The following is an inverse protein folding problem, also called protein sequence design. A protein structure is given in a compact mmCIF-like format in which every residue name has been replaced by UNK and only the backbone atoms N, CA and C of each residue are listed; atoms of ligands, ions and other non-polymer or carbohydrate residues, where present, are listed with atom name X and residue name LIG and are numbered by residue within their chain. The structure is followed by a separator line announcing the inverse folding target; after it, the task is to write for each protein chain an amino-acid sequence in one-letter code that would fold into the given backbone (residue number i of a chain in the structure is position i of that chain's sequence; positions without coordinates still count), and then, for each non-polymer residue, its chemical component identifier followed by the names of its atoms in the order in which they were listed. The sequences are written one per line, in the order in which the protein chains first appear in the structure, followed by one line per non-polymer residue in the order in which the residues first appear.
data_IF_647798483215
#
_entry.id   IF_647798483215
#
_cell.length_a   1.000
_cell.length_b   1.000
_cell.length_c   1.000
_cell.angle_alpha   90.00
_cell.angle_beta   90.00
_cell.angle_gamma   90.00
#
_symmetry.space_group_name_H-M   'P 1'
#
loop_
_entity.id
_entity.type
_entity.pdbx_description
1 polymer ?
#
# COMPACT_ATOMS: atom_id res chain seq x y z
N UNK A 1 -39.68 21.00 -18.62
CA UNK A 1 -39.22 21.45 -17.30
C UNK A 1 -39.19 20.26 -16.08
N UNK A 2 -37.99 19.18 -16.28
CA UNK A 2 -37.77 18.05 -15.83
C UNK A 2 -36.54 17.81 -14.96
N UNK A 3 -36.54 18.06 -13.61
CA UNK A 3 -35.63 18.27 -12.54
C UNK A 3 -35.26 16.78 -12.21
N UNK A 4 -34.11 16.21 -12.71
CA UNK A 4 -33.43 14.81 -12.66
C UNK A 4 -33.07 15.28 -11.19
N UNK A 5 -33.42 14.27 -9.36
CA UNK A 5 -33.27 14.27 -8.41
C UNK A 5 -31.30 13.35 -8.62
N UNK A 6 -30.36 14.36 -8.27
CA UNK A 6 -29.09 13.99 -7.60
C UNK A 6 -29.22 13.51 -6.15
N UNK A 7 -29.56 12.75 -6.38
CA UNK A 7 -29.37 11.96 -4.75
C UNK A 7 -29.15 10.70 -4.95
N UNK A 8 -27.70 9.96 -4.39
CA UNK A 8 -27.69 9.15 -3.91
C UNK A 8 -25.85 8.66 -3.41
N UNK A 9 -25.27 9.31 -2.32
CA UNK A 9 -23.86 9.10 -1.92
C UNK A 9 -23.36 10.22 -1.26
N UNK A 10 -23.88 11.10 -1.53
CA UNK A 10 -23.50 12.49 -0.89
C UNK A 10 -23.66 12.69 0.44
N UNK A 11 -25.09 12.62 1.19
CA UNK A 11 -25.58 12.60 2.28
C UNK A 11 -25.06 12.41 3.52
N UNK A 12 -24.55 11.35 3.64
CA UNK A 12 -23.75 11.16 4.95
C UNK A 12 -22.47 11.95 5.08
N UNK A 13 -21.43 12.31 3.96
CA UNK A 13 -20.45 13.37 3.81
C UNK A 13 -20.82 14.52 4.11
N UNK A 14 -21.78 15.14 3.42
CA UNK A 14 -21.99 15.89 3.61
C UNK A 14 -22.99 16.83 5.43
N UNK A 15 -23.23 16.03 5.49
CA UNK A 15 -23.67 15.70 6.97
C UNK A 15 -22.74 16.47 8.16
N UNK A 16 -21.84 15.28 8.27
CA UNK A 16 -20.70 15.75 8.69
C UNK A 16 -19.82 17.18 9.17
N UNK A 17 -20.05 17.41 7.93
CA UNK A 17 -18.60 18.67 7.67
C UNK A 17 -19.74 19.84 8.08
N UNK A 18 -21.12 19.73 7.93
CA UNK A 18 -21.92 20.54 8.29
C UNK A 18 -21.98 20.85 9.49
N UNK A 19 -21.79 20.22 10.72
CA UNK A 19 -22.14 20.03 11.99
C UNK A 19 -21.07 20.94 12.27
N UNK A 20 -19.68 20.64 12.27
CA UNK A 20 -18.45 21.13 12.50
C UNK A 20 -18.38 23.37 12.16
N UNK A 21 -19.56 23.50 11.48
CA UNK A 21 -19.40 25.20 10.71
C UNK A 21 -20.12 26.25 11.92
N UNK A 22 -20.51 25.26 12.94
CA UNK A 22 -21.28 26.30 14.18
C UNK A 22 -20.77 26.84 15.07
N UNK A 23 -18.99 26.98 14.94
CA UNK A 23 -18.33 27.47 16.17
C UNK A 23 -17.92 28.73 15.19
N UNK A 24 -18.22 30.01 15.98
CA UNK A 24 -17.31 30.88 16.16
C UNK A 24 -17.08 32.01 14.72
N UNK A 25 -17.83 33.29 15.15
CA UNK A 25 -17.19 34.31 14.08
C UNK A 25 -16.18 35.79 14.88
N UNK A 26 -14.92 34.52 14.43
CA UNK A 26 -13.79 35.47 15.12
C UNK A 26 -13.28 35.52 13.47
N UNK A 27 -12.72 36.73 12.84
CA UNK A 27 -11.46 36.86 12.03
C UNK A 27 -10.85 36.04 11.93
N UNK A 28 -10.13 34.95 10.44
CA UNK A 28 -9.18 34.54 10.88
C UNK A 28 -7.84 35.33 10.93
N UNK A 29 -7.10 34.92 12.17
CA UNK A 29 -5.61 34.70 12.24
C UNK A 29 -4.84 34.09 11.25
N UNK A 30 -3.84 34.94 10.69
CA UNK A 30 -3.36 33.92 9.45
C UNK A 30 -3.22 32.97 9.83
N UNK A 31 -3.52 32.30 9.02
CA UNK A 31 -3.90 30.53 8.46
C UNK A 31 -2.26 30.33 8.46
N UNK A 32 -1.76 29.80 9.15
CA UNK A 32 -0.65 28.51 9.43
C UNK A 32 -1.38 27.47 8.29
N UNK A 33 -0.14 27.69 7.70
CA UNK A 33 -0.37 26.49 6.48
C UNK A 33 -1.57 25.59 6.50
N UNK A 34 -2.67 25.20 6.37
CA UNK A 34 -3.38 24.08 6.60
C UNK A 34 -2.82 22.60 6.33
N UNK A 35 -1.59 23.01 5.78
CA UNK A 35 -0.57 21.59 5.07
C UNK A 35 0.73 21.61 6.35
N UNK A 36 0.35 21.54 7.40
CA UNK A 36 1.40 21.20 8.02
C UNK A 36 1.54 19.73 8.34
N UNK A 37 3.34 19.11 8.29
CA UNK A 37 2.85 18.08 8.74
C UNK A 37 3.62 17.25 7.06
N UNK A 38 3.63 16.21 6.75
CA UNK A 38 4.39 15.44 6.02
C UNK A 38 3.11 14.73 4.97
N UNK A 39 3.36 15.86 3.67
CA UNK A 39 1.86 15.56 2.38
C UNK A 39 2.89 14.96 1.35
N UNK A 40 2.36 13.80 0.70
CA UNK A 40 3.21 13.13 -0.72
C UNK A 40 2.18 13.17 -1.53
N UNK A 41 2.65 12.74 -2.52
CA UNK A 41 1.78 12.47 -3.57
C UNK A 41 1.05 11.40 -3.51
N UNK A 42 -0.40 11.27 -4.29
CA UNK A 42 -1.46 9.81 -3.42
C UNK A 42 -1.04 8.84 -4.57
N UNK A 43 0.24 8.51 -5.50
CA UNK A 43 0.53 7.89 -6.30
C UNK A 43 1.89 7.62 -6.36
N UNK A 44 2.39 6.54 -5.94
CA UNK A 44 3.58 5.67 -5.59
C UNK A 44 4.74 6.01 -7.47
N UNK A 45 5.98 6.20 -6.81
CA UNK A 45 6.68 6.29 -8.21
C UNK A 45 6.21 4.93 -9.10
N UNK A 46 6.28 4.43 -10.61
CA UNK A 46 6.37 3.52 -10.74
C UNK A 46 7.52 3.70 -11.55
N UNK A 47 8.73 2.41 -11.50
CA UNK A 47 9.94 2.58 -12.88
C UNK A 47 10.61 3.45 -12.61
N UNK A 48 10.88 4.03 -11.69
CA UNK A 48 11.62 5.43 -11.44
C UNK A 48 10.78 6.43 -12.16
N UNK A 49 9.85 6.36 -12.50
CA UNK A 49 8.73 7.55 -13.30
C UNK A 49 7.87 8.42 -11.86
N UNK A 50 8.10 9.74 -11.84
CA UNK A 50 7.18 10.38 -11.37
C UNK A 50 5.66 10.01 -11.78
N UNK A 51 4.53 9.96 -10.69
CA UNK A 51 3.31 10.21 -11.37
C UNK A 51 2.85 11.92 -11.46
N UNK A 52 2.50 11.75 -12.44
CA UNK A 52 1.99 13.44 -13.36
C UNK A 52 0.52 14.03 -12.97
N UNK A 53 -0.18 15.42 -13.02
CA UNK A 53 -1.65 15.33 -13.48
C UNK A 53 -1.55 15.58 -14.68
N UNK A 54 -2.60 14.35 -15.09
CA UNK A 54 -3.09 13.98 -16.53
C UNK A 54 -3.83 15.45 -16.84
N UNK A 55 -5.26 15.41 -16.22
CA UNK A 55 -6.23 16.66 -16.61
C UNK A 55 -6.53 17.22 -14.97
N UNK A 56 -6.30 18.52 -14.95
CA UNK A 56 -6.13 19.76 -14.10
C UNK A 56 -7.59 20.08 -13.33
N UNK A 57 -7.55 21.13 -12.14
CA UNK A 57 -8.73 21.05 -11.71
C UNK A 57 -9.40 22.07 -12.78
N UNK A 58 -11.00 22.10 -12.40
CA UNK A 58 -11.24 22.99 -13.21
C UNK A 58 -11.29 22.89 -14.87
N UNK A 59 -10.63 21.48 -15.24
CA UNK A 59 -10.74 21.33 -16.69
C UNK A 59 -11.87 21.40 -17.26
N UNK A 60 -12.27 21.66 -18.62
CA UNK A 60 -14.11 21.35 -19.24
C UNK A 60 -14.15 19.67 -19.57
N UNK A 61 -15.25 19.27 -19.40
CA UNK A 61 -15.85 18.07 -19.71
C UNK A 61 -17.22 18.25 -20.02
N UNK A 62 -17.36 17.09 -21.13
CA UNK A 62 -18.85 17.16 -21.83
C UNK A 62 -19.88 16.48 -20.08
N UNK A 63 -21.10 17.53 -20.20
CA UNK A 63 -22.11 16.87 -19.25
C UNK A 63 -21.52 17.01 -17.97
N UNK A 64 -20.28 17.85 -17.46
CA UNK A 64 -20.39 18.04 -15.90
C UNK A 64 -19.86 19.64 -16.08
N UNK A 65 -20.35 20.38 -14.99
CA UNK A 65 -19.83 22.07 -14.76
C UNK A 65 -18.59 21.88 -14.79
N UNK A 66 -17.33 21.21 -14.17
CA UNK A 66 -16.12 21.11 -14.24
C UNK A 66 -15.34 19.98 -13.89
N UNK A 67 -14.49 20.04 -13.74
CA UNK A 67 -13.38 18.87 -13.09
C UNK A 67 -13.48 19.05 -11.19
N UNK A 68 -13.64 18.42 -11.06
CA UNK A 68 -13.86 18.46 -9.13
C UNK A 68 -12.30 18.53 -8.47
N UNK A 69 -11.34 18.16 -8.88
CA UNK A 69 -9.93 17.67 -9.06
C UNK A 69 -9.22 17.66 -9.64
N UNK A 70 -8.10 16.87 -9.62
CA UNK A 70 -6.77 16.27 -10.68
C UNK A 70 -7.21 15.19 -10.92
N UNK A 71 -6.57 14.18 -12.26
CA UNK A 71 -6.28 12.74 -12.15
C UNK A 71 -5.10 13.03 -12.39
N UNK A 72 -4.56 11.49 -11.99
CA UNK A 72 -3.07 11.49 -12.21
C UNK A 72 -2.40 10.16 -12.63
N UNK A 73 -1.90 10.68 -13.74
CA UNK A 73 -0.98 9.23 -14.53
C UNK A 73 -0.07 9.45 -14.53
N UNK A 74 0.60 8.10 -15.50
CA UNK A 74 2.36 8.67 -15.90
C UNK A 74 2.71 9.01 -17.46
N UNK A 75 3.60 9.76 -17.28
CA UNK A 75 3.33 10.39 -18.54
C UNK A 75 4.35 9.05 -19.70
N UNK A 76 3.49 8.75 -20.86
CA UNK A 76 3.92 7.97 -21.64
C UNK A 76 5.23 7.93 -22.42
N UNK A 77 6.25 7.33 -22.51
CA UNK A 77 7.40 7.08 -23.22
C UNK A 77 7.49 6.23 -24.59
N UNK A 78 8.51 6.85 -25.38
CA UNK A 78 8.04 6.02 -26.54
C UNK A 78 8.16 4.48 -26.62
N UNK A 79 8.91 3.56 -25.60
CA UNK A 79 9.29 2.41 -25.18
C UNK A 79 7.92 1.87 -24.52
N UNK A 80 6.82 2.55 -23.99
CA UNK A 80 6.07 2.30 -23.32
C UNK A 80 4.86 0.88 -24.44
N UNK A 81 4.54 0.06 -24.47
CA UNK A 81 3.89 -0.57 -24.83
C UNK A 81 2.52 -1.21 -24.11
N UNK A 82 2.36 -0.06 -22.90
CA UNK A 82 1.07 -0.07 -22.23
C UNK A 82 -0.03 0.84 -23.60
N UNK A 83 -1.23 0.40 -23.49
CA UNK A 83 -2.57 1.20 -23.59
C UNK A 83 -2.43 2.56 -23.40
N UNK A 84 -2.42 3.56 -24.71
CA UNK A 84 -2.24 4.81 -24.21
C UNK A 84 -3.62 5.01 -23.67
N UNK A 85 -2.94 5.98 -22.06
CA UNK A 85 -4.85 7.14 -22.15
C UNK A 85 -4.60 8.39 -22.86
N UNK A 86 -6.19 8.66 -22.93
CA UNK A 86 -6.12 9.84 -23.25
C UNK A 86 -6.98 11.03 -22.25
N UNK A 87 -5.64 12.10 -21.78
CA UNK A 87 -6.58 13.10 -20.95
C UNK A 87 -6.52 13.90 -21.93
N UNK A 88 -7.53 14.57 -21.59
CA UNK A 88 -8.16 15.94 -22.59
C UNK A 88 -7.74 15.37 -24.63
N UNK A 89 -7.74 14.20 -24.57
CA UNK A 89 -7.71 14.46 -25.74
C UNK A 89 -6.52 13.66 -26.29
N UNK A 90 -5.16 13.72 -25.67
CA UNK A 90 -3.74 13.38 -25.80
C UNK A 90 -3.43 12.04 -25.62
N UNK A 91 -3.12 11.22 -26.66
CA UNK A 91 -2.79 9.64 -26.43
C UNK A 91 -1.04 10.12 -25.35
N UNK A 92 -1.01 10.66 -24.28
CA UNK A 92 0.64 11.51 -23.72
C UNK A 92 1.03 10.64 -22.23
N UNK A 93 -0.54 10.08 -21.82
CA UNK A 93 -0.48 9.17 -20.70
C UNK A 93 -0.78 7.73 -20.85
N UNK A 94 0.09 7.25 -19.90
CA UNK A 94 -0.15 5.60 -19.68
C UNK A 94 -0.57 5.66 -17.77
N UNK A 95 -1.26 4.37 -17.41
CA UNK A 95 -1.68 3.35 -16.71
C UNK A 95 -1.06 2.49 -16.15
N UNK A 96 -0.54 1.83 -15.40
CA UNK A 96 -0.17 0.53 -15.43
C UNK A 96 -1.08 -0.15 -14.40
N UNK A 97 -0.61 -1.71 -14.57
CA UNK A 97 -1.77 -2.33 -13.36
C UNK A 97 -1.01 -2.50 -12.41
N UNK A 98 -2.00 -2.54 -10.90
CA UNK A 98 -1.69 -2.58 -9.74
C UNK A 98 -0.79 -1.45 -9.34
N UNK A 99 -1.00 -0.31 -9.57
CA UNK A 99 0.08 0.52 -9.39
C UNK A 99 -1.30 1.53 -7.60
N UNK A 100 -0.38 1.02 -6.67
CA UNK A 100 -0.63 1.84 -5.43
C UNK A 100 -1.44 3.39 -5.46
N UNK A 101 -2.40 3.72 -4.41
CA UNK A 101 -3.01 4.65 -4.25
C UNK A 101 -2.65 4.54 -3.04
N UNK A 102 -1.99 5.85 -1.93
CA UNK A 102 -1.32 6.22 -0.90
C UNK A 102 -2.06 7.31 0.16
N UNK A 103 -2.22 7.12 1.11
CA UNK A 103 -2.84 8.44 1.66
C UNK A 103 -1.46 9.17 1.83
N UNK A 104 -2.20 10.77 1.21
CA UNK A 104 -1.53 11.60 0.86
C UNK A 104 -0.74 12.49 2.15
N UNK A 105 -1.56 12.37 3.54
CA UNK A 105 -1.42 12.83 4.66
C UNK A 105 -1.23 12.02 5.87
N UNK A 106 -0.93 11.77 7.71
CA UNK A 106 -1.22 11.76 8.22
C UNK A 106 -2.98 11.48 8.12
N UNK A 107 -4.09 10.80 8.80
CA UNK A 107 -5.45 10.73 8.82
C UNK A 107 -6.15 9.58 9.32
N UNK A 108 -7.43 9.91 9.12
CA UNK A 108 -8.41 9.23 9.80
C UNK A 108 -9.17 8.50 8.31
N UNK A 109 -9.20 7.71 7.86
CA UNK A 109 -10.29 7.12 7.07
C UNK A 109 -12.26 7.12 7.57
N UNK A 110 -12.57 8.30 6.57
CA UNK A 110 -13.62 8.86 6.72
C UNK A 110 -15.10 7.87 6.18
N UNK A 111 -14.74 7.59 4.96
CA UNK A 111 -15.49 6.75 3.84
C UNK A 111 -14.63 5.64 3.16
N UNK A 112 -14.78 4.30 2.95
CA UNK A 112 -13.91 3.79 2.07
C UNK A 112 -15.08 2.79 1.54
N UNK A 113 -15.66 2.95 0.28
CA UNK A 113 -16.82 2.17 -0.26
C UNK A 113 -17.17 2.20 -1.82
N UNK A 114 -17.70 1.58 -2.62
CA UNK A 114 -18.13 1.58 -4.02
C UNK A 114 -18.90 2.62 -4.31
N UNK A 115 -18.49 3.34 -5.16
CA UNK A 115 -19.90 4.82 -5.41
C UNK A 115 -20.42 4.61 -7.30
N UNK A 116 -20.47 5.40 -7.78
CA UNK A 116 -20.84 5.60 -8.78
C UNK A 116 -19.82 5.81 -9.65
N UNK A 117 -18.48 5.93 -9.00
CA UNK A 117 -16.99 6.57 -9.74
C UNK A 117 -15.93 5.55 -9.09
N UNK A 118 -16.57 4.42 -8.85
CA UNK A 118 -15.78 3.07 -8.42
C UNK A 118 -15.66 2.69 -7.12
N UNK A 119 -14.27 2.58 -6.64
CA UNK A 119 -14.62 2.26 -5.16
C UNK A 119 -13.89 3.84 -5.16
N UNK A 120 -14.14 4.41 -3.83
CA UNK A 120 -13.54 5.92 -3.37
C UNK A 120 -13.02 5.52 -1.95
N UNK A 121 -12.02 6.76 -1.65
CA UNK A 121 -11.69 6.95 -0.07
C UNK A 121 -12.23 8.00 0.20
N UNK A 122 -12.31 8.42 1.05
CA UNK A 122 -11.88 10.00 1.65
C UNK A 122 -11.74 9.80 3.41
N UNK A 123 -10.36 10.20 3.48
CA UNK A 123 -9.48 11.12 4.48
C UNK A 123 -9.78 12.01 4.85
N UNK A 124 -9.87 12.09 6.40
CA UNK A 124 -9.98 13.07 7.15
C UNK A 124 -8.86 13.31 8.30
N UNK A 125 -7.92 14.49 7.55
CA UNK A 125 -6.77 15.02 8.09
C UNK A 125 -6.69 16.21 9.11
N UNK A 126 -8.09 15.71 10.20
CA UNK A 126 -8.07 16.72 11.48
C UNK A 126 -6.88 16.77 11.97
N UNK A 127 -6.17 17.83 12.62
CA UNK A 127 -6.85 19.07 12.95
C UNK A 127 -6.94 20.21 12.01
N UNK A 128 -6.12 20.19 11.11
CA UNK A 128 -6.49 20.82 9.85
C UNK A 128 -7.64 21.85 9.07
N UNK A 129 -8.48 20.48 9.27
CA UNK A 129 -9.79 20.72 8.48
C UNK A 129 -9.72 20.60 6.91
N UNK A 130 -8.74 19.61 6.78
CA UNK A 130 -8.63 19.04 5.45
C UNK A 130 -9.62 17.80 5.46
N UNK A 131 -9.96 17.32 3.80
CA UNK A 131 -10.29 15.87 3.56
C UNK A 131 -9.80 15.75 2.16
N UNK A 132 -9.17 14.64 1.55
CA UNK A 132 -8.80 14.22 0.53
C UNK A 132 -9.59 13.32 0.11
N UNK A 133 -9.88 12.84 -1.06
CA UNK A 133 -11.01 12.54 -1.74
C UNK A 133 -10.19 11.82 -3.03
N UNK A 134 -10.12 10.17 -2.87
CA UNK A 134 -9.52 9.73 -3.90
C UNK A 134 -10.55 8.20 -4.74
N UNK A 135 -10.73 8.44 -5.62
CA UNK A 135 -11.80 7.53 -6.93
C UNK A 135 -11.52 6.80 -7.68
N UNK A 136 -11.74 5.84 -8.28
CA UNK A 136 -11.63 5.47 -9.70
C UNK A 136 -10.79 3.75 -9.04
N UNK A 137 -11.01 3.76 -7.58
CA UNK A 137 -10.02 2.49 -7.30
C UNK A 137 -10.44 1.24 -7.34
N UNK A 138 -9.68 0.52 -7.71
CA UNK A 138 -9.71 -1.28 -8.08
C UNK A 138 -9.88 -1.58 -6.71
N UNK A 139 -9.40 -1.65 -6.04
CA UNK A 139 -9.36 -2.69 -4.69
C UNK A 139 -9.10 -1.39 -4.03
N UNK A 140 -9.49 -1.73 -2.64
CA UNK A 140 -9.51 -0.85 -1.04
C UNK A 140 -8.61 -1.80 -0.15
N UNK A 141 -7.60 -1.23 -0.07
CA UNK A 141 -6.81 -1.77 1.13
C UNK A 141 -7.37 -1.22 3.08
N UNK A 142 -8.25 -0.68 2.89
CA UNK A 142 -9.04 0.25 3.94
C UNK A 142 -10.25 0.01 3.91
N UNK A 143 -10.97 0.69 5.28
CA UNK A 143 -12.31 0.03 5.18
C UNK A 143 -13.17 0.99 6.39
N UNK A 144 -14.24 1.69 6.25
CA UNK A 144 -15.25 2.37 7.00
C UNK A 144 -15.61 1.34 8.02
N UNK A 145 -15.46 2.17 9.20
CA UNK A 145 -15.97 1.85 10.19
C UNK A 145 -17.32 2.56 11.03
N UNK A 146 -18.47 2.07 11.18
CA UNK A 146 -19.42 3.03 11.73
C UNK A 146 -19.09 3.64 13.21
N UNK A 147 -18.17 3.13 13.75
CA UNK A 147 -17.76 4.12 15.04
C UNK A 147 -16.32 5.17 14.74
N UNK A 148 -17.26 5.99 14.98
CA UNK A 148 -15.52 7.34 14.99
C UNK A 148 -14.78 7.00 15.63
N UNK A 149 -14.62 6.31 17.26
CA UNK A 149 -13.49 5.91 18.15
C UNK A 149 -12.67 4.79 17.18
N UNK A 150 -13.73 4.13 16.57
CA UNK A 150 -13.00 2.79 15.94
C UNK A 150 -12.59 2.66 14.58
N UNK A 151 -12.73 4.15 13.76
CA UNK A 151 -11.81 4.59 12.41
C UNK A 151 -10.37 4.12 12.39
N UNK A 152 -10.05 3.53 11.02
CA UNK A 152 -9.02 3.24 10.94
C UNK A 152 -7.93 4.33 10.29
N UNK A 153 -6.55 4.36 11.40
CA UNK A 153 -5.69 5.56 11.34
C UNK A 153 -4.56 5.16 9.45
N UNK A 154 -4.58 6.31 8.87
CA UNK A 154 -3.56 5.71 8.32
C UNK A 154 -2.67 7.11 8.21
N UNK A 155 -1.03 6.78 7.47
CA UNK A 155 0.31 8.01 7.46
C UNK A 155 0.28 7.97 6.34
N UNK A 156 0.76 9.16 6.33
CA UNK A 156 1.69 9.59 4.46
C UNK A 156 2.06 8.66 3.64
N UNK A 157 1.66 8.65 3.13
CA UNK A 157 2.26 7.10 2.06
C UNK A 157 2.04 5.84 2.20
N UNK A 158 1.30 5.90 3.46
CA UNK A 158 -0.02 3.84 4.10
C UNK A 158 -0.73 3.72 2.45
N UNK A 159 -0.31 2.88 1.80
CA UNK A 159 -1.38 2.40 1.04
C UNK A 159 -2.89 2.37 1.09
N UNK A 160 -3.66 2.34 0.43
CA UNK A 160 -5.93 2.53 0.28
C UNK A 160 -5.79 2.00 -0.38
N UNK A 161 -5.47 1.48 -1.44
CA UNK A 161 -5.90 0.99 -2.40
C UNK A 161 -4.84 0.56 -3.26
N UNK A 162 -5.54 0.37 -4.79
CA UNK A 162 -5.27 0.26 -6.16
C UNK A 162 -6.02 0.85 -7.31
N UNK A 163 -5.27 1.28 -8.14
CA UNK A 163 -5.73 2.38 -9.66
C UNK A 163 -6.62 1.30 -10.27
N UNK A 164 -7.82 2.21 -10.06
CA UNK A 164 -8.55 0.88 -11.40
C UNK A 164 -9.30 1.85 -12.47
N UNK A 165 -10.40 1.65 -12.65
CA UNK A 165 -11.16 2.18 -14.38
C UNK A 165 -12.36 3.18 -13.73
N UNK A 166 -12.02 4.62 -14.20
CA UNK A 166 -13.33 5.10 -14.27
C UNK A 166 -14.67 4.42 -14.41
N UNK A 167 -15.65 4.03 -14.34
CA UNK A 167 -17.19 3.80 -14.39
C UNK A 167 -17.62 4.88 -15.62
N UNK A 168 -16.99 6.38 -15.18
CA UNK A 168 -17.78 7.42 -15.72
C UNK A 168 -17.50 7.27 -16.87
N UNK A 169 -15.95 7.35 -17.62
CA UNK A 169 -15.20 7.32 -19.24
C UNK A 169 -16.15 5.62 -19.62
N UNK A 170 -17.15 5.04 -19.39
CA UNK A 170 -16.64 3.65 -20.17
C UNK A 170 -15.70 2.71 -19.76
N UNK A 171 -15.17 2.50 -18.49
CA UNK A 171 -13.59 2.40 -18.42
C UNK A 171 -12.48 1.96 -19.27
N UNK A 172 -12.50 3.38 -20.05
CA UNK A 172 -11.36 3.41 -20.86
C UNK A 172 -10.02 3.82 -20.42
N UNK A 173 -9.99 4.49 -19.56
CA UNK A 173 -8.47 4.63 -18.70
C UNK A 173 -8.67 4.55 -17.10
N UNK A 174 -7.32 3.91 -16.61
CA UNK A 174 -7.06 3.98 -15.55
C UNK A 174 -6.39 4.83 -14.77
N UNK A 175 -6.67 5.97 -14.28
CA UNK A 175 -6.38 6.90 -13.54
C UNK A 175 -6.59 7.42 -11.46
N UNK A 176 -5.76 7.94 -11.23
CA UNK A 176 -6.97 8.12 -9.86
C UNK A 176 -7.22 9.56 -9.99
N UNK A 177 -8.21 9.61 -9.71
CA UNK A 177 -8.83 10.70 -9.72
C UNK A 177 -9.26 11.83 -8.09
N UNK A 178 -8.29 12.71 -7.80
CA UNK A 178 -8.15 13.17 -6.22
C UNK A 178 -8.87 14.62 -6.27
N UNK A 179 -9.11 14.68 -5.34
CA UNK A 179 -9.72 16.02 -4.49
C UNK A 179 -8.87 16.64 -3.42
N UNK A 180 -8.78 17.60 -2.90
CA UNK A 180 -8.89 18.41 -1.85
C UNK A 180 -9.85 19.29 -1.37
N UNK A 181 -10.48 18.90 -0.25
CA UNK A 181 -11.77 20.06 0.31
C UNK A 181 -11.34 20.63 1.78
N UNK A 182 -11.74 22.05 1.52
CA UNK A 182 -11.98 22.60 2.54
C UNK A 182 -13.08 23.29 3.39
N UNK A 183 -13.72 23.30 4.22
CA UNK A 183 -13.27 21.45 4.86
C UNK A 183 -14.92 20.77 4.61
N UNK A 184 -15.29 21.40 3.27
CA UNK A 184 -16.69 20.59 2.56
C UNK A 184 -16.79 20.06 0.69
N UNK A 185 -17.28 18.84 1.04
CA UNK A 185 -17.21 18.62 -0.90
C UNK A 185 -17.34 19.99 -1.99
N UNK A 186 -18.42 20.71 -1.82
CA UNK A 186 -18.47 22.16 -2.46
C UNK A 186 -17.42 23.15 -2.24
N UNK A 187 -16.28 22.72 -1.22
CA UNK A 187 -15.08 24.01 -1.11
C UNK A 187 -13.94 23.34 -1.66
N UNK A 188 -14.22 22.54 -2.89
CA UNK A 188 -13.01 21.59 -3.20
C UNK A 188 -12.29 22.66 -4.02
N UNK A 189 -10.87 23.15 -3.34
CA UNK A 189 -9.46 23.37 -3.99
C UNK A 189 -8.52 22.84 -5.15
N UNK A 190 -7.88 23.95 -5.93
CA UNK A 190 -7.36 23.48 -7.04
C UNK A 190 -5.70 22.29 -6.20
N UNK A 191 -5.74 21.09 -6.24
CA UNK A 191 -4.34 20.39 -5.58
C UNK A 191 -2.96 20.97 -5.89
N UNK A 192 -3.06 21.25 -7.16
CA UNK A 192 -1.77 21.04 -8.02
C UNK A 192 -0.93 22.21 -7.70
N UNK A 193 -1.14 23.03 -7.21
CA UNK A 193 -0.07 24.44 -6.37
C UNK A 193 0.30 23.86 -4.99
N UNK A 194 -0.29 22.48 -4.32
CA UNK A 194 0.11 22.21 -2.95
C UNK A 194 0.68 20.54 -2.86
N UNK A 195 0.34 19.99 -4.36
CA UNK A 195 1.10 19.09 -4.57
C UNK A 195 2.83 19.31 -5.27
N UNK A 196 2.47 20.68 -5.73
CA UNK A 196 4.13 20.92 -6.70
C UNK A 196 5.04 20.98 -5.00
N UNK A 197 4.61 20.65 -4.25
CA UNK A 197 5.41 21.15 -2.68
C UNK A 197 5.69 19.46 -2.37
N UNK A 198 4.55 18.77 -3.02
CA UNK A 198 4.63 17.06 -1.65
C UNK A 198 5.73 16.02 -2.22
N UNK A 199 6.23 15.64 -1.23
CA UNK A 199 7.44 14.54 -1.27
C UNK A 199 7.09 12.98 -2.32
N UNK A 200 7.39 13.00 -3.33
CA UNK A 200 6.81 11.69 -3.82
C UNK A 200 7.32 10.48 -2.88
N UNK A 201 5.99 9.36 -3.26
CA UNK A 201 6.37 7.85 -2.43
C UNK A 201 7.04 7.12 -3.39
N UNK A 202 8.50 6.78 -3.03
CA UNK A 202 8.39 4.85 -4.12
C UNK A 202 7.48 3.94 -3.60
N UNK A 203 7.48 3.08 -4.63
CA UNK A 203 6.80 1.63 -4.32
C UNK A 203 7.03 1.63 -3.20
N UNK A 204 5.90 1.74 -2.43
CA UNK A 204 5.64 0.97 -0.98
C UNK A 204 6.53 -0.74 -1.03
N UNK A 205 6.83 -1.39 -2.02
CA UNK A 205 7.28 -2.78 -2.24
C UNK A 205 9.09 -2.11 -1.96
N UNK A 206 8.99 -1.03 -3.10
CA UNK A 206 10.54 -1.08 -2.64
C UNK A 206 11.03 0.09 -1.48
N UNK A 207 10.12 0.66 -0.55
CA UNK A 207 10.68 1.23 0.35
C UNK A 207 10.53 0.01 2.02
N UNK A 208 9.88 -0.88 1.15
CA UNK A 208 9.93 -2.49 2.24
C UNK A 208 11.65 -2.78 1.71
N UNK A 209 11.90 -2.75 0.83
CA UNK A 209 12.97 -3.08 0.00
C UNK A 209 14.58 -2.46 0.65
N UNK A 210 14.12 -0.76 0.10
CA UNK A 210 15.44 0.13 0.80
C UNK A 210 15.57 0.47 2.06
N UNK A 211 14.50 0.49 3.17
CA UNK A 211 14.22 -0.08 4.86
C UNK A 211 15.21 -0.89 4.90
N UNK A 212 15.11 -2.42 4.21
CA UNK A 212 16.38 -3.23 4.19
C UNK A 212 17.86 -3.47 4.32
N UNK A 213 18.33 -2.41 4.03
CA UNK A 213 19.73 -2.24 4.37
C UNK A 213 20.02 -2.80 5.55
N UNK A 214 19.23 -2.07 6.59
CA UNK A 214 18.68 -2.78 8.17
C UNK A 214 17.80 -3.97 8.05
N UNK A 215 17.67 -5.20 8.59
CA UNK A 215 16.83 -5.95 8.67
C UNK A 215 16.36 -5.57 10.03
N UNK A 216 14.38 -5.42 9.48
CA UNK A 216 13.85 -4.66 10.89
C UNK A 216 12.88 -6.05 10.99
N UNK A 217 13.36 -6.17 12.08
CA UNK A 217 12.26 -7.59 12.80
C UNK A 217 11.33 -7.09 13.07
N UNK A 218 10.25 -7.44 13.37
CA UNK A 218 8.74 -7.58 13.83
C UNK A 218 8.29 -8.68 13.81
N UNK A 219 7.46 -8.58 14.98
CA UNK A 219 6.69 -9.65 15.67
C UNK A 219 5.59 -9.80 14.14
N UNK A 220 4.83 -11.31 14.39
CA UNK A 220 4.18 -11.93 13.45
C UNK A 220 2.84 -11.91 14.48
N UNK A 221 2.93 -11.95 15.71
CA UNK A 221 1.68 -11.87 16.54
C UNK A 221 1.48 -13.03 17.26
N UNK A 222 0.66 -13.18 18.56
CA UNK A 222 0.86 -14.88 18.99
C UNK A 222 -0.06 -15.64 18.35
N UNK A 223 -1.09 -15.14 18.03
CA UNK A 223 -2.82 -15.38 17.60
C UNK A 223 -3.50 -15.07 16.79
N UNK A 224 -4.71 -14.93 16.35
CA UNK A 224 -5.50 -14.53 15.42
C UNK A 224 -5.30 -14.21 14.01
N UNK A 225 -5.64 -13.35 13.37
CA UNK A 225 -4.64 -13.24 11.71
C UNK A 225 -3.73 -12.42 11.75
N UNK A 226 -2.66 -12.94 10.86
CA UNK A 226 -1.84 -11.91 10.78
C UNK A 226 -1.70 -10.76 10.56
N UNK A 227 -0.73 -9.84 11.34
CA UNK A 227 -0.81 -8.34 11.01
C UNK A 227 -0.57 -8.37 9.41
N UNK A 228 -1.00 -6.72 8.93
CA UNK A 228 -1.22 -6.36 7.75
C UNK A 228 -0.09 -6.66 6.67
N UNK A 229 1.56 -6.38 7.09
CA UNK A 229 2.67 -6.25 6.78
C UNK A 229 2.56 -7.66 6.80
N UNK A 230 2.41 -8.68 7.10
CA UNK A 230 2.39 -9.86 6.52
C UNK A 230 1.82 -10.31 5.70
N UNK A 231 -0.14 -10.18 5.47
CA UNK A 231 -0.96 -10.55 4.36
C UNK A 231 -0.78 -9.46 3.07
N UNK A 232 0.17 -8.63 3.53
CA UNK A 232 0.63 -8.12 2.30
C UNK A 232 1.99 -9.02 1.61
N UNK A 233 2.52 -9.87 1.74
CA UNK A 233 3.66 -10.45 1.10
C UNK A 233 2.75 -11.70 0.31
N UNK A 234 1.66 -11.52 0.10
CA UNK A 234 1.21 -12.60 -0.74
C UNK A 234 1.13 -11.86 -2.11
N UNK A 235 1.80 -13.11 -3.06
CA UNK A 235 1.97 -13.32 -4.12
C UNK A 235 3.58 -12.23 -4.38
N UNK A 236 4.19 -12.00 -3.39
CA UNK A 236 5.62 -11.34 -3.34
C UNK A 236 6.55 -12.56 -3.31
N UNK A 237 7.55 -12.04 -4.38
CA UNK A 237 9.00 -13.07 -3.87
C UNK A 237 10.16 -12.00 -2.74
N UNK A 238 11.02 -13.20 -2.15
CA UNK A 238 12.18 -12.49 -1.40
C UNK A 238 12.39 -13.56 -0.28
N UNK A 239 13.05 -12.90 0.35
CA UNK A 239 13.52 -13.83 1.58
C UNK A 239 13.46 -13.42 3.44
N UNK A 240 12.71 -14.62 3.77
CA UNK A 240 12.32 -14.31 5.04
C UNK A 240 13.46 -14.58 6.30
N UNK A 241 13.55 -13.79 7.33
CA UNK A 241 14.16 -14.45 8.64
C UNK A 241 13.95 -14.69 9.77
N UNK A 242 13.99 -15.47 10.59
CA UNK A 242 12.99 -16.02 11.66
C UNK A 242 14.09 -15.94 12.82
N UNK A 243 13.74 -15.06 13.71
CA UNK A 243 14.69 -15.07 15.48
C UNK A 243 13.93 -14.84 16.16
N UNK A 244 14.40 -15.88 17.40
CA UNK A 244 13.58 -15.65 19.04
C UNK A 244 13.52 -13.98 19.35
N UNK A 245 12.53 -13.67 19.63
CA UNK A 245 12.11 -12.62 20.21
C UNK A 245 13.06 -12.02 21.64
N UNK A 246 13.01 -13.49 22.35
CA UNK A 246 14.15 -12.68 23.53
C UNK A 246 15.42 -13.23 23.18
N UNK A 247 15.73 -13.87 22.74
CA UNK A 247 17.26 -14.16 22.83
C UNK A 247 18.25 -13.48 22.07
N UNK A 248 17.38 -13.26 20.44
CA UNK A 248 17.80 -12.57 19.61
C UNK A 248 18.29 -13.17 18.33
N UNK A 249 18.51 -14.56 18.92
CA UNK A 249 19.16 -15.88 18.09
C UNK A 249 18.43 -16.32 16.50
N UNK A 250 19.20 -15.98 15.44
CA UNK A 250 18.69 -16.24 13.82
C UNK A 250 18.26 -17.55 14.30
N UNK A 251 17.08 -17.96 13.78
CA UNK A 251 17.09 -19.46 14.14
C UNK A 251 16.96 -20.01 12.45
N UNK A 252 16.13 -19.32 11.79
CA UNK A 252 16.15 -19.37 10.08
C UNK A 252 15.87 -18.52 9.18
N UNK A 253 16.12 -18.77 7.93
CA UNK A 253 16.37 -18.14 6.49
C UNK A 253 15.47 -18.92 5.63
N UNK A 254 14.52 -18.14 5.29
CA UNK A 254 14.17 -19.11 3.99
C UNK A 254 13.73 -18.01 2.85
N UNK A 255 13.42 -18.92 1.60
CA UNK A 255 12.86 -17.60 0.72
C UNK A 255 12.11 -18.03 -0.23
N UNK A 256 11.15 -17.36 -1.04
CA UNK A 256 10.15 -17.87 -2.15
C UNK A 256 10.25 -17.04 -3.48
N UNK A 257 9.80 -17.31 -4.52
CA UNK A 257 9.96 -16.93 -5.92
C UNK A 257 8.54 -16.55 -6.01
N UNK A 258 7.50 -16.19 -5.21
CA UNK A 258 6.37 -15.49 -5.52
C UNK A 258 4.89 -16.02 -4.33
N UNK A 259 5.56 -17.01 -3.34
CA UNK A 259 4.25 -17.58 -2.31
C UNK A 259 4.93 -17.20 -1.07
N UNK A 260 5.88 -15.95 -0.51
CA UNK A 260 6.30 -15.83 0.56
C UNK A 260 5.50 -15.59 1.76
N UNK A 261 4.04 -15.18 1.73
CA UNK A 261 3.06 -15.31 2.30
C UNK A 261 3.08 -17.06 2.88
N UNK A 262 2.78 -17.79 2.04
CA UNK A 262 2.33 -19.05 2.07
C UNK A 262 3.35 -20.05 2.87
N UNK A 263 4.70 -19.65 2.27
CA UNK A 263 5.78 -20.52 2.76
C UNK A 263 6.03 -20.10 4.13
N UNK A 264 6.26 -18.75 4.50
CA UNK A 264 6.83 -18.07 5.88
C UNK A 264 5.33 -18.55 7.04
N UNK A 265 4.43 -18.15 6.25
CA UNK A 265 3.48 -18.39 7.53
C UNK A 265 3.59 -20.33 7.63
N UNK A 266 3.49 -20.66 6.59
CA UNK A 266 3.93 -22.43 7.01
C UNK A 266 4.51 -22.75 8.78
N UNK A 267 5.76 -21.94 8.59
CA UNK A 267 6.36 -22.38 10.08
C UNK A 267 5.39 -21.56 10.89
N UNK A 268 4.81 -21.60 11.41
CA UNK A 268 3.59 -21.31 12.41
C UNK A 268 2.06 -22.09 12.35
N UNK A 269 2.41 -22.64 11.98
CA UNK A 269 1.33 -23.67 11.71
C UNK A 269 1.30 -24.89 12.40
N UNK A 270 0.47 -25.60 13.42
CA UNK A 270 0.32 -26.15 13.67
C UNK A 270 0.06 -28.00 12.62
N UNK A 271 1.55 -28.26 12.22
CA UNK A 271 1.24 -29.73 11.11
C UNK A 271 0.73 -30.80 12.21
N UNK A 272 -0.37 -31.49 12.42
CA UNK A 272 -0.26 -32.59 12.38
C UNK A 272 -0.01 -33.72 11.44
N UNK A 273 1.61 -33.98 10.81
CA UNK A 273 1.95 -35.22 10.41
C UNK A 273 1.13 -36.18 9.77
N UNK A 274 0.37 -36.51 9.57
CA UNK A 274 -0.66 -37.46 9.05
C UNK A 274 0.63 -38.53 8.18
N UNK A 275 0.96 -39.62 8.89
CA UNK A 275 2.13 -40.54 9.05
C UNK A 275 1.59 -41.12 7.54
N UNK A 276 2.00 -41.28 6.60
CA UNK A 276 1.93 -41.88 5.54
C UNK A 276 1.69 -41.13 4.39
N UNK A 277 1.47 -39.76 4.02
CA UNK A 277 1.38 -39.04 2.37
C UNK A 277 1.96 -39.00 2.10
N UNK A 278 3.51 -38.31 2.92
CA UNK A 278 4.49 -38.33 2.18
C UNK A 278 6.05 -38.86 2.46
N UNK A 279 5.71 -39.45 2.58
CA UNK A 279 7.18 -40.24 1.92
C UNK A 279 7.99 -40.72 1.10
N UNK A 280 8.75 -39.99 0.80
CA UNK A 280 9.91 -40.27 0.08
C UNK A 280 10.19 -39.19 -1.51
N UNK A 281 9.34 -38.23 -1.47
CA UNK A 281 8.98 -37.12 -2.43
C UNK A 281 10.09 -35.61 -2.45
N UNK A 282 10.42 -35.52 -1.09
CA UNK A 282 11.40 -34.37 -0.75
C UNK A 282 12.84 -35.12 -0.62
N UNK A 283 13.58 -35.01 -1.10
CA UNK A 283 15.44 -35.53 -0.70
C UNK A 283 15.64 -34.89 0.47
N UNK A 284 16.71 -35.53 1.17
CA UNK A 284 17.60 -35.45 2.61
C UNK A 284 17.67 -33.98 2.83
N UNK A 285 17.51 -33.13 3.49
CA UNK A 285 17.65 -32.08 3.95
C UNK A 285 16.57 -31.28 3.62
N UNK A 286 15.46 -31.17 3.27
CA UNK A 286 13.70 -30.95 2.91
C UNK A 286 12.90 -31.09 4.39
N UNK A 287 13.14 -30.53 5.67
CA UNK A 287 12.52 -30.48 6.56
C UNK A 287 11.00 -30.19 6.89
N UNK A 288 9.98 -30.30 6.35
CA UNK A 288 8.90 -29.27 6.42
C UNK A 288 7.99 -29.23 7.81
N UNK A 289 8.81 -29.76 8.59
CA UNK A 289 8.20 -30.44 10.21
C UNK A 289 9.58 -28.93 10.59
N UNK A 290 9.67 -27.96 10.49
CA UNK A 290 10.09 -26.38 11.00
C UNK A 290 9.19 -25.81 11.54
N UNK A 291 8.57 -26.12 12.38
CA UNK A 291 7.56 -24.85 13.50
C UNK A 291 7.97 -24.02 14.56
N UNK A 292 7.52 -22.95 14.35
CA UNK A 292 7.97 -22.13 15.44
C UNK A 292 6.81 -21.23 16.15
N UNK A 293 6.77 -21.48 17.64
CA UNK A 293 5.88 -20.68 18.26
C UNK A 293 5.68 -19.12 17.65
N UNK A 294 4.53 -18.51 17.39
CA UNK A 294 4.29 -17.08 16.31
C UNK A 294 4.34 -16.20 17.46
N UNK A 295 4.25 -16.51 19.04
CA UNK A 295 4.39 -15.67 20.07
C UNK A 295 5.82 -15.25 20.12
N UNK A 296 6.67 -16.44 20.15
CA UNK A 296 8.10 -16.55 20.80
C UNK A 296 8.75 -15.45 19.67
N UNK A 297 8.54 -15.94 18.31
CA UNK A 297 9.63 -14.85 17.02
C UNK A 297 9.32 -13.50 16.74
N UNK A 298 9.89 -12.87 16.46
CA UNK A 298 9.85 -12.17 15.19
C UNK A 298 10.90 -12.57 13.47
N UNK A 299 10.01 -11.38 12.86
CA UNK A 299 10.38 -11.64 11.02
C UNK A 299 10.41 -10.68 10.70
N UNK A 300 12.12 -10.63 9.84
CA UNK A 300 12.36 -9.93 8.95
C UNK A 300 12.26 -10.14 7.52
N UNK A 301 12.00 -9.51 6.71
CA UNK A 301 11.73 -9.67 5.04
C UNK A 301 12.50 -8.75 4.60
N UNK A 302 13.03 -9.79 3.68
CA UNK A 302 13.85 -8.37 2.14
C UNK A 302 12.80 -8.92 0.68
N UNK A 303 12.18 -8.02 0.31
CA UNK A 303 12.19 -8.39 -1.32
C UNK A 303 12.98 -8.55 -1.86
N UNK A 304 12.56 -9.45 -2.59
CA UNK A 304 13.63 -9.46 -3.86
C UNK A 304 12.50 -9.31 -5.65
N UNK A 305 13.32 -9.95 -6.82
CA UNK A 305 13.04 -10.33 -7.88
C UNK A 305 12.73 -12.06 -7.76
N UNK A 306 11.66 -12.63 -8.10
CA UNK A 306 11.61 -14.26 -8.28
C UNK A 306 13.08 -14.92 -8.56
N UNK A 307 13.43 -14.47 -9.62
CA UNK A 307 14.95 -15.63 -9.68
C UNK A 307 15.95 -15.02 -8.45
N UNK A 308 15.63 -13.86 -8.04
CA UNK A 308 17.25 -13.56 -6.96
C UNK A 308 16.45 -13.99 -5.98
N UNK A 309 15.88 -15.06 -5.46
CA UNK A 309 15.27 -15.20 -4.16
C UNK A 309 15.96 -16.43 -3.28
N UNK A 310 16.50 -17.05 -4.51
CA UNK A 310 17.47 -18.69 -3.66
C UNK A 310 19.10 -18.42 -3.18
N UNK A 311 19.34 -17.09 -4.40
CA UNK A 311 20.73 -16.92 -4.69
C UNK A 311 20.76 -15.93 -3.17
N UNK A 312 19.64 -15.12 -2.93
CA UNK A 312 20.21 -14.04 -1.86
C UNK A 312 19.62 -14.72 -0.32
N UNK A 313 19.04 -15.80 -0.32
CA UNK A 313 18.45 -16.58 1.00
C UNK A 313 20.19 -17.61 0.77
N UNK A 314 21.11 -18.21 0.01
CA UNK A 314 22.03 -18.82 -0.15
C UNK A 314 22.94 -17.96 0.63
N UNK A 315 23.49 -16.91 0.10
CA UNK A 315 23.91 -15.85 0.36
C UNK A 315 23.87 -15.45 2.01
N UNK A 316 22.71 -15.34 2.51
CA UNK A 316 22.37 -15.10 3.31
C UNK A 316 22.38 -15.62 4.85
N UNK A 317 22.17 -17.31 4.23
CA UNK A 317 22.63 -18.48 5.47
C UNK A 317 24.33 -18.68 5.66
N UNK A 318 25.09 -18.34 4.29
CA UNK A 318 26.11 -18.50 4.48
C UNK A 318 26.66 -17.72 5.00
N UNK A 319 26.41 -16.27 5.13
CA UNK A 319 26.66 -15.58 6.15
C UNK A 319 26.56 -15.40 7.47
N UNK A 320 25.39 -15.42 8.01
CA UNK A 320 24.85 -15.44 9.35
C UNK A 320 24.47 -16.24 10.07
N UNK A 321 24.64 -17.84 9.32
CA UNK A 321 24.86 -19.37 10.02
C UNK A 321 23.57 -19.20 10.92
N UNK A 322 22.04 -19.10 10.43
CA UNK A 322 21.41 -19.50 11.42
C UNK A 322 21.13 -20.90 11.45
N UNK A 323 20.42 -21.01 13.21
CA UNK A 323 20.69 -22.61 13.80
C UNK A 323 20.00 -23.24 13.34
N UNK A 324 18.49 -23.41 12.90
CA UNK A 324 18.01 -24.61 12.22
C UNK A 324 18.01 -24.98 10.58
N UNK A 325 18.92 -23.84 9.49
CA UNK A 325 19.32 -24.31 8.27
C UNK A 325 20.51 -25.09 8.32
N UNK A 326 20.37 -26.08 8.13
CA UNK A 326 21.08 -27.62 8.66
C UNK A 326 22.22 -27.40 6.78
N UNK A 327 21.93 -27.21 6.03
CA UNK A 327 21.91 -27.05 4.79
C UNK A 327 22.39 -25.85 3.94
N UNK A 328 23.56 -25.80 3.82
CA UNK A 328 23.57 -23.92 3.17
C UNK A 328 24.85 -23.31 4.04
N UNK A 329 25.14 -23.89 5.00
CA UNK A 329 25.91 -23.77 6.10
C UNK A 329 27.62 -24.46 5.67
N UNK A 330 28.61 -22.98 5.71
CA UNK A 330 29.83 -23.66 5.22
C UNK A 330 30.29 -24.75 6.58
N UNK A 331 31.03 -25.67 5.40
CA UNK A 331 31.75 -26.77 6.53
C UNK A 331 32.66 -26.35 7.38
N UNK A 332 32.45 -26.32 8.85
CA UNK A 332 34.15 -26.09 9.64
C UNK A 332 34.94 -27.01 8.89
N UNK A 333 36.03 -26.83 8.24
CA UNK A 333 37.01 -27.72 8.06
C UNK A 333 37.53 -27.73 9.46
N UNK A 334 37.28 -28.85 10.38
CA UNK A 334 37.99 -29.48 11.67
C UNK A 334 39.57 -29.27 11.01
N UNK A 335 40.06 -28.35 11.76
CA UNK A 335 41.73 -28.18 11.90
C UNK A 335 42.54 -29.14 11.97
N UNK A 336 42.36 -29.56 11.15
CA UNK A 336 43.66 -31.37 11.86
C UNK A 336 44.70 -30.66 12.13
N UNK A 337 44.88 -31.26 13.54
CA UNK A 337 46.18 -31.08 13.68
C UNK A 337 47.13 -31.70 13.77
N UNK A 338 48.24 -31.07 13.27
CA UNK A 338 49.78 -31.31 12.95
C UNK A 338 50.59 -32.00 14.05
#
# INVERSE_FOLDING_TARGET
MSRVPWLVGGGAVAAYLWTRTRASNTPPAAIASPFEGRWVWPVQIWNSRRPVISDGFYSPRPGVPRHGGVDIMFQRLPSDTLKAGTSNGTKSFVMPDDIAVVAAADGVIWSAMKTARGHAVVIDHSPQKIATFYAHLDTLAVKTTARAESRQRVRAGEVIGTIGFSPLDGQKLKHLHFEVWLPNPSDAIDPEPLMAQWAYVSDPRAQLVARNGSLTYRPVGGSGAYPQWVRDLKGEAGVYLIRDLDTRELLYIGSSAGRLYDTLTRHFQQWRRWKGFWKGQYGEGHDPGLTYDRGAVEVAVRLTKPDDSLDEESRLIHRMRPRDNLLGQPVEEEAVPF
#
